data_IF_606279896846
#
_entry.id   IF_606279896846
#
_cell.length_a   1.000
_cell.length_b   1.000
_cell.length_c   1.000
_cell.angle_alpha   90.00
_cell.angle_beta   90.00
_cell.angle_gamma   90.00
#
_symmetry.space_group_name_H-M   'P 1'
#
loop_
_entity.id
_entity.type
_entity.pdbx_description
1 polymer ?
#
# COMPACT_ATOMS: atom_id res chain seq x y z
N UNK A 1 40.83 -17.21 -19.23
CA UNK A 1 42.67 -17.91 -19.75
C UNK A 1 42.50 -19.22 -20.26
N UNK A 2 43.05 -19.81 -21.34
CA UNK A 2 42.82 -21.17 -21.28
C UNK A 2 44.22 -21.41 -21.79
N UNK A 3 45.14 -22.72 -21.08
CA UNK A 3 46.70 -22.47 -21.31
C UNK A 3 46.41 -24.10 -22.34
N UNK A 4 46.73 -24.48 -23.44
CA UNK A 4 46.84 -25.63 -24.01
C UNK A 4 48.14 -26.48 -23.65
N UNK A 5 47.77 -27.61 -23.73
CA UNK A 5 49.04 -28.53 -23.69
C UNK A 5 50.58 -28.24 -24.25
N UNK A 6 49.79 -28.36 -25.80
CA UNK A 6 51.15 -28.09 -27.09
C UNK A 6 50.53 -26.89 -27.79
N UNK A 7 51.39 -26.53 -28.36
CA UNK A 7 51.68 -25.55 -29.51
C UNK A 7 49.92 -25.53 -30.52
N UNK A 8 49.06 -25.20 -30.45
CA UNK A 8 48.15 -25.29 -31.07
C UNK A 8 47.97 -24.65 -32.96
N UNK A 9 48.06 -25.25 -33.92
CA UNK A 9 47.90 -25.23 -35.47
C UNK A 9 47.07 -24.53 -35.77
N UNK A 10 45.80 -24.49 -35.10
CA UNK A 10 44.68 -24.06 -35.87
C UNK A 10 43.94 -23.70 -34.52
N UNK A 11 43.01 -22.64 -34.54
CA UNK A 11 42.30 -22.79 -33.36
C UNK A 11 40.86 -22.10 -33.89
N UNK A 12 39.56 -22.42 -33.70
CA UNK A 12 38.38 -21.95 -34.15
C UNK A 12 37.40 -21.93 -33.29
N UNK A 13 36.42 -21.11 -33.28
CA UNK A 13 34.77 -21.11 -32.54
C UNK A 13 33.82 -21.47 -33.83
N UNK A 14 32.90 -22.24 -32.94
CA UNK A 14 32.10 -22.91 -33.56
C UNK A 14 30.99 -21.38 -33.94
N UNK A 15 30.75 -20.89 -33.41
CA UNK A 15 29.80 -19.55 -33.33
C UNK A 15 30.50 -18.76 -32.91
N UNK A 16 31.17 -17.00 -33.68
CA UNK A 16 31.50 -16.86 -33.70
C UNK A 16 31.12 -15.07 -33.39
N UNK A 17 29.60 -15.40 -33.23
CA UNK A 17 28.62 -14.49 -32.84
C UNK A 17 28.04 -14.97 -31.02
N UNK A 18 28.66 -15.79 -30.75
CA UNK A 18 28.28 -16.18 -29.60
C UNK A 18 29.62 -15.61 -28.55
N UNK A 19 30.92 -16.30 -29.05
CA UNK A 19 32.25 -16.22 -28.19
C UNK A 19 32.82 -15.95 -29.13
N UNK A 20 34.43 -14.94 -29.08
CA UNK A 20 35.50 -14.79 -29.84
C UNK A 20 36.68 -15.03 -29.25
N UNK A 21 37.69 -15.18 -30.14
CA UNK A 21 39.27 -15.41 -29.20
C UNK A 21 40.25 -14.85 -29.48
N UNK A 22 41.75 -14.40 -28.65
CA UNK A 22 42.54 -13.79 -29.22
C UNK A 22 43.25 -15.19 -28.86
N UNK A 23 44.71 -15.63 -29.62
CA UNK A 23 45.79 -16.50 -29.40
C UNK A 23 47.13 -15.16 -29.39
N UNK A 24 47.88 -14.65 -28.52
CA UNK A 24 48.82 -14.04 -27.96
C UNK A 24 50.27 -15.13 -28.41
N UNK A 25 49.48 -15.97 -28.01
CA UNK A 25 50.62 -16.99 -28.45
C UNK A 25 50.07 -18.69 -28.92
N UNK A 26 50.70 -19.59 -29.36
CA UNK A 26 50.04 -20.54 -29.77
C UNK A 26 49.97 -21.72 -28.64
N UNK A 27 50.28 -21.53 -27.48
CA UNK A 27 49.36 -22.17 -26.30
C UNK A 27 48.94 -21.40 -25.13
N UNK A 28 48.42 -20.19 -25.66
CA UNK A 28 47.53 -19.25 -24.69
C UNK A 28 46.80 -18.63 -25.49
N UNK A 29 44.99 -18.89 -24.60
CA UNK A 29 44.20 -18.27 -25.37
C UNK A 29 43.61 -17.68 -24.47
N UNK A 30 43.19 -16.39 -25.00
CA UNK A 30 41.66 -15.78 -24.28
C UNK A 30 40.48 -15.99 -25.27
N UNK A 31 39.91 -16.28 -24.33
CA UNK A 31 38.08 -16.45 -24.65
C UNK A 31 37.47 -15.17 -24.35
N UNK A 32 36.65 -14.58 -25.58
CA UNK A 32 35.66 -13.66 -24.67
C UNK A 32 34.10 -14.14 -25.57
N UNK A 33 33.32 -13.88 -24.27
CA UNK A 33 31.38 -13.63 -25.30
C UNK A 33 31.36 -13.18 -25.18
N UNK A 34 30.35 -12.70 -26.04
CA UNK A 34 29.77 -11.45 -27.00
C UNK A 34 28.76 -11.46 -27.00
N UNK A 35 27.58 -13.02 -27.30
CA UNK A 35 26.30 -12.92 -27.16
C UNK A 35 25.79 -14.31 -26.50
N UNK A 36 24.77 -13.93 -25.39
CA UNK A 36 24.40 -15.21 -24.82
C UNK A 36 24.03 -15.90 -25.67
N UNK A 37 24.72 -17.12 -25.36
CA UNK A 37 24.40 -18.85 -25.97
C UNK A 37 25.20 -19.41 -25.14
N UNK A 38 25.22 -21.00 -26.52
CA UNK A 38 26.68 -21.97 -26.02
C UNK A 38 27.09 -21.90 -27.58
N UNK A 39 28.38 -22.51 -27.48
CA UNK A 39 29.24 -22.27 -28.17
C UNK A 39 30.58 -23.34 -27.87
N UNK A 40 31.14 -23.94 -29.07
CA UNK A 40 32.26 -24.56 -28.71
C UNK A 40 33.70 -23.64 -29.28
N UNK A 41 35.10 -24.07 -28.47
CA UNK A 41 36.23 -23.62 -29.26
C UNK A 41 37.08 -25.07 -29.50
N UNK A 42 37.55 -25.07 -30.48
CA UNK A 42 38.53 -26.27 -30.60
C UNK A 42 39.80 -25.90 -31.16
N UNK A 43 40.61 -26.11 -30.27
CA UNK A 43 42.39 -26.43 -30.52
C UNK A 43 43.02 -27.41 -30.95
N UNK A 44 43.47 -27.38 -32.34
CA UNK A 44 44.02 -28.64 -32.95
C UNK A 44 45.27 -28.42 -33.38
N UNK A 45 46.28 -29.51 -33.20
CA UNK A 45 47.72 -29.54 -33.13
C UNK A 45 47.80 -29.81 -34.98
N UNK A 46 49.04 -30.09 -35.72
CA UNK A 46 49.48 -29.63 -36.65
C UNK A 46 49.28 -31.17 -37.50
N UNK A 47 48.85 -31.54 -36.55
CA UNK A 47 48.23 -33.44 -37.67
C UNK A 47 46.55 -33.53 -37.70
N UNK A 48 46.00 -32.37 -37.19
CA UNK A 48 44.45 -32.28 -36.94
C UNK A 48 44.15 -33.11 -35.97
N UNK A 49 44.95 -33.32 -34.36
CA UNK A 49 44.02 -33.72 -33.36
C UNK A 49 43.96 -32.80 -32.58
N UNK A 50 42.51 -32.79 -32.09
CA UNK A 50 41.99 -31.94 -31.32
C UNK A 50 43.03 -31.56 -29.42
N UNK A 51 43.80 -30.85 -29.72
CA UNK A 51 44.60 -30.43 -27.90
C UNK A 51 43.93 -30.08 -27.16
N UNK A 52 42.12 -29.03 -27.40
CA UNK A 52 41.54 -28.99 -26.23
C UNK A 52 40.69 -28.94 -27.04
N UNK A 53 39.07 -29.13 -26.49
CA UNK A 53 37.77 -28.94 -26.85
C UNK A 53 37.19 -28.43 -25.54
N UNK A 54 36.87 -27.09 -25.70
CA UNK A 54 36.40 -26.03 -24.68
C UNK A 54 34.86 -25.45 -24.79
N UNK A 55 33.87 -26.72 -24.60
CA UNK A 55 32.38 -25.43 -24.38
C UNK A 55 32.21 -24.61 -23.35
N UNK A 56 31.64 -23.17 -24.50
CA UNK A 56 31.38 -21.52 -24.12
C UNK A 56 30.44 -21.76 -23.59
N UNK A 57 29.61 -21.07 -22.61
CA UNK A 57 28.52 -20.67 -22.81
C UNK A 57 28.43 -19.27 -21.62
N UNK A 58 27.76 -18.39 -22.72
CA UNK A 58 27.73 -17.17 -22.05
C UNK A 58 26.56 -16.74 -21.55
N UNK A 59 26.51 -16.63 -20.28
CA UNK A 59 25.10 -16.29 -19.60
C UNK A 59 25.48 -14.89 -19.23
N UNK A 60 23.88 -14.14 -19.96
CA UNK A 60 24.03 -12.80 -19.10
C UNK A 60 23.21 -12.83 -17.85
N UNK A 61 24.83 -11.72 -16.66
CA UNK A 61 24.23 -11.78 -15.14
C UNK A 61 22.49 -11.44 -14.60
N UNK A 62 21.94 -12.46 -13.71
CA UNK A 62 20.45 -12.78 -13.89
C UNK A 62 20.33 -11.28 -12.71
N UNK A 63 21.39 -10.76 -11.93
CA UNK A 63 21.39 -9.95 -10.94
C UNK A 63 20.95 -8.49 -11.21
N UNK A 64 21.97 -8.19 -12.59
CA UNK A 64 21.47 -6.98 -13.19
C UNK A 64 20.05 -6.94 -13.42
N UNK A 65 19.60 -7.79 -14.34
CA UNK A 65 17.81 -7.69 -14.59
C UNK A 65 16.98 -7.39 -13.27
N UNK A 66 17.32 -8.30 -12.35
CA UNK A 66 16.69 -8.58 -10.82
C UNK A 66 16.81 -6.83 -10.11
N UNK A 67 17.83 -6.20 -10.05
CA UNK A 67 18.25 -5.10 -9.84
C UNK A 67 17.44 -4.06 -10.61
N UNK A 68 17.22 -3.97 -12.17
CA UNK A 68 16.50 -3.19 -13.15
C UNK A 68 15.54 -3.26 -12.85
N UNK A 69 14.49 -4.83 -12.54
CA UNK A 69 13.38 -5.02 -11.98
C UNK A 69 12.88 -4.20 -11.08
N UNK A 70 13.46 -4.60 -9.61
CA UNK A 70 13.16 -3.94 -8.52
C UNK A 70 13.13 -2.26 -8.60
N UNK A 71 14.33 -1.56 -9.18
CA UNK A 71 14.14 -0.33 -9.66
C UNK A 71 13.37 0.82 -10.44
N UNK A 72 12.72 -0.58 -11.01
CA UNK A 72 11.21 0.06 -11.88
C UNK A 72 10.20 -0.26 -11.24
N UNK A 73 10.17 -1.35 -10.50
CA UNK A 73 8.71 -1.79 -10.37
C UNK A 73 8.87 -1.74 -8.77
N UNK A 74 9.31 -1.69 -7.90
CA UNK A 74 9.72 -1.88 -6.35
C UNK A 74 10.03 -3.29 -5.76
N UNK A 75 10.11 -3.48 -4.91
CA UNK A 75 10.58 -4.31 -3.65
C UNK A 75 8.95 -5.73 -3.44
N UNK A 76 8.37 -5.63 -4.53
CA UNK A 76 7.61 -6.90 -4.76
C UNK A 76 8.18 -8.04 -4.99
N UNK A 77 7.42 -9.49 -4.08
CA UNK A 77 8.15 -10.70 -4.50
C UNK A 77 7.79 -11.06 -5.67
N UNK A 78 8.10 -10.47 -6.89
CA UNK A 78 8.65 -10.90 -8.74
C UNK A 78 9.88 -11.85 -8.20
N UNK A 79 9.94 -12.73 -9.25
CA UNK A 79 11.15 -13.29 -9.79
C UNK A 79 11.02 -13.57 -10.82
N UNK A 80 12.46 -13.94 -11.45
CA UNK A 80 13.16 -14.14 -12.65
C UNK A 80 13.86 -14.85 -12.94
N UNK A 81 13.63 -16.10 -14.02
CA UNK A 81 14.31 -16.77 -14.25
C UNK A 81 14.79 -16.69 -15.69
N UNK A 82 15.68 -17.10 -16.41
CA UNK A 82 16.21 -17.51 -17.53
C UNK A 82 15.37 -18.51 -18.10
N UNK A 83 15.13 -18.57 -19.10
CA UNK A 83 14.96 -19.66 -20.04
C UNK A 83 15.74 -19.25 -21.30
N UNK A 84 16.03 -20.87 -21.76
CA UNK A 84 16.76 -20.76 -23.26
C UNK A 84 16.60 -20.13 -24.08
N UNK A 85 15.20 -19.59 -24.25
CA UNK A 85 14.51 -18.72 -25.33
C UNK A 85 14.05 -16.91 -24.73
N UNK A 86 14.31 -17.13 -23.34
CA UNK A 86 13.88 -15.68 -22.62
C UNK A 86 13.94 -15.39 -21.25
N UNK A 87 12.82 -15.27 -20.45
CA UNK A 87 12.79 -15.44 -19.28
C UNK A 87 11.39 -15.43 -18.86
N UNK A 88 11.29 -15.90 -17.48
CA UNK A 88 9.84 -16.70 -16.59
C UNK A 88 9.95 -15.56 -15.71
N UNK A 89 9.10 -14.96 -15.83
CA UNK A 89 8.36 -13.72 -14.02
C UNK A 89 7.79 -14.37 -13.65
N UNK A 90 8.08 -14.93 -12.31
CA UNK A 90 6.50 -15.27 -11.81
C UNK A 90 6.75 -14.41 -9.92
N UNK A 91 5.41 -14.94 -9.11
CA UNK A 91 5.63 -14.33 -7.65
C UNK A 91 4.63 -13.42 -7.77
N UNK A 92 3.99 -13.05 -7.08
CA UNK A 92 2.70 -11.90 -6.90
C UNK A 92 2.63 -10.03 -6.85
N UNK A 93 1.90 -9.80 -7.69
CA UNK A 93 2.34 -8.32 -7.77
C UNK A 93 0.75 -7.62 -7.80
N UNK A 94 0.80 -5.97 -6.96
CA UNK A 94 -0.41 -5.48 -6.26
C UNK A 94 -1.42 -5.51 -7.60
N UNK A 95 -1.04 -4.86 -8.47
CA UNK A 95 -1.80 -4.55 -9.99
C UNK A 95 -1.28 -4.86 -11.04
N UNK A 96 -2.39 -5.31 -12.19
CA UNK A 96 -2.03 -5.89 -13.13
C UNK A 96 -0.85 -4.94 -13.94
N UNK A 97 -0.83 -3.30 -13.85
CA UNK A 97 0.12 -2.49 -14.37
C UNK A 97 1.75 -2.69 -13.68
N UNK A 98 1.59 -2.97 -12.58
CA UNK A 98 3.21 -3.33 -11.77
C UNK A 98 3.66 -4.71 -13.10
N UNK A 99 2.69 -5.45 -13.25
CA UNK A 99 3.22 -6.78 -13.91
C UNK A 99 3.39 -6.65 -15.26
N UNK A 100 2.96 -5.79 -16.53
CA UNK A 100 3.34 -5.23 -17.54
C UNK A 100 4.52 -4.18 -17.54
N UNK A 101 4.49 -3.48 -16.57
CA UNK A 101 5.91 -2.63 -16.18
C UNK A 101 7.49 -3.94 -15.97
N UNK A 102 6.89 -5.03 -15.11
CA UNK A 102 7.97 -6.11 -15.16
C UNK A 102 8.13 -6.57 -16.12
N UNK A 103 7.35 -7.13 -17.43
CA UNK A 103 7.27 -8.06 -18.49
C UNK A 103 8.25 -6.90 -19.59
N UNK A 104 7.59 -5.69 -19.83
CA UNK A 104 8.64 -4.55 -20.57
C UNK A 104 9.97 -4.35 -20.42
N UNK A 105 10.21 -4.12 -18.83
CA UNK A 105 11.59 -3.79 -18.08
C UNK A 105 12.48 -5.43 -18.45
N UNK A 106 11.91 -6.63 -18.73
CA UNK A 106 12.12 -7.66 -18.81
C UNK A 106 12.56 -7.99 -20.23
N UNK A 107 11.64 -7.24 -21.20
CA UNK A 107 11.76 -7.63 -22.52
C UNK A 107 12.96 -6.56 -23.12
N UNK A 108 12.95 -5.36 -22.41
CA UNK A 108 14.18 -4.53 -22.93
C UNK A 108 15.37 -4.86 -22.64
N UNK A 109 15.69 -5.02 -21.38
CA UNK A 109 17.06 -5.71 -20.76
C UNK A 109 17.15 -7.03 -21.69
N UNK A 110 16.65 -8.06 -22.12
CA UNK A 110 16.79 -9.04 -22.72
C UNK A 110 17.19 -9.23 -24.59
N UNK A 111 16.87 -8.23 -24.93
CA UNK A 111 16.66 -7.37 -26.46
C UNK A 111 15.48 -7.90 -27.37
N UNK A 112 15.03 -7.60 -28.41
CA UNK A 112 14.20 -7.96 -29.32
C UNK A 112 14.42 -9.59 -29.73
N UNK A 113 13.11 -9.77 -29.43
CA UNK A 113 12.84 -11.36 -29.45
C UNK A 113 12.70 -12.43 -28.79
N UNK A 114 13.31 -11.97 -27.53
CA UNK A 114 13.18 -12.82 -26.36
C UNK A 114 11.52 -13.05 -25.93
N UNK A 115 11.35 -14.14 -25.72
CA UNK A 115 9.87 -14.55 -25.14
C UNK A 115 9.77 -14.49 -23.44
N UNK A 116 9.24 -12.82 -22.94
CA UNK A 116 9.07 -13.08 -21.54
C UNK A 116 7.60 -13.63 -21.38
N UNK A 117 7.62 -15.00 -20.65
CA UNK A 117 6.54 -16.17 -20.20
C UNK A 117 6.25 -15.17 -18.49
N UNK A 118 4.93 -14.24 -18.21
CA UNK A 118 4.35 -13.86 -16.81
C UNK A 118 3.46 -14.99 -16.51
N UNK A 119 4.13 -15.30 -15.27
CA UNK A 119 2.90 -16.40 -14.08
C UNK A 119 2.91 -15.64 -13.13
N UNK A 120 3.29 -14.08 -13.17
CA UNK A 120 2.77 -13.40 -11.98
C UNK A 120 1.46 -13.22 -11.49
N UNK A 121 1.10 -13.57 -10.25
CA UNK A 121 -0.40 -13.53 -9.77
C UNK A 121 -0.76 -11.65 -9.18
N UNK A 122 -1.84 -11.35 -9.92
CA UNK A 122 -1.86 -10.23 -9.41
C UNK A 122 -2.71 -10.20 -8.05
N UNK A 123 -2.25 -10.02 -7.01
CA UNK A 123 -3.09 -9.91 -5.61
C UNK A 123 -4.67 -9.05 -5.81
N UNK A 124 -5.47 -9.59 -6.62
CA UNK A 124 -6.71 -8.79 -6.64
C UNK A 124 -6.72 -7.52 -5.09
N UNK A 125 -7.13 -6.23 -5.42
CA UNK A 125 -7.33 -5.51 -4.83
C UNK A 125 -8.96 -5.91 -3.89
N UNK A 126 -8.46 -5.82 -2.75
CA UNK A 126 -9.60 -5.70 -1.58
C UNK A 126 -10.14 -4.62 -1.69
N UNK A 127 -11.33 -4.44 -2.21
CA UNK A 127 -11.88 -3.24 -2.23
C UNK A 127 -12.96 -2.68 -1.02
N UNK A 128 -13.15 -2.28 -0.46
CA UNK A 128 -13.64 -1.90 0.77
C UNK A 128 -14.40 -0.85 0.43
N UNK A 129 -16.01 -1.48 0.39
CA UNK A 129 -16.87 -0.35 0.10
C UNK A 129 -17.51 -0.20 1.80
N UNK A 130 -17.03 1.25 1.80
CA UNK A 130 -17.16 2.47 3.39
C UNK A 130 -18.76 2.74 3.12
N UNK A 131 -19.43 2.37 4.06
CA UNK A 131 -20.83 2.84 4.43
C UNK A 131 -20.79 3.45 5.64
N UNK A 132 -20.98 5.19 5.24
CA UNK A 132 -21.11 6.22 6.28
C UNK A 132 -22.46 6.07 6.63
N UNK A 133 -22.72 6.18 7.95
CA UNK A 133 -24.47 6.35 8.45
C UNK A 133 -23.77 7.45 9.46
N UNK A 134 -24.25 8.43 9.06
CA UNK A 134 -24.68 9.74 9.95
C UNK A 134 -25.35 9.73 10.63
N UNK A 135 -25.35 9.36 12.13
CA UNK A 135 -26.53 9.94 12.96
C UNK A 135 -26.25 10.74 13.57
N UNK A 136 -27.30 12.14 13.39
CA UNK A 136 -26.76 13.21 13.92
C UNK A 136 -28.19 13.19 15.02
N UNK A 137 -27.91 13.33 16.30
CA UNK A 137 -28.27 13.27 17.51
C UNK A 137 -28.68 15.09 18.34
N UNK A 138 -30.22 15.22 18.12
CA UNK A 138 -29.82 16.72 18.69
C UNK A 138 -30.72 16.40 20.07
N UNK A 139 -30.45 16.03 21.11
CA UNK A 139 -30.44 16.42 22.24
C UNK A 139 -31.17 17.85 22.67
N UNK A 140 -32.60 18.19 22.23
CA UNK A 140 -32.92 19.16 23.38
C UNK A 140 -34.24 18.74 24.60
N UNK A 141 -33.20 19.10 25.72
CA UNK A 141 -33.99 18.83 27.03
C UNK A 141 -34.62 20.07 27.61
N UNK A 142 -35.42 20.22 27.40
CA UNK A 142 -36.74 21.32 28.33
C UNK A 142 -37.57 20.91 29.29
N UNK A 143 -36.79 21.17 30.52
CA UNK A 143 -37.29 20.99 31.96
C UNK A 143 -37.78 22.01 32.60
N UNK A 144 -39.51 22.28 32.02
CA UNK A 144 -40.06 23.62 32.49
C UNK A 144 -41.50 22.93 33.65
N UNK A 145 -40.78 22.24 34.54
CA UNK A 145 -41.93 21.66 35.93
C UNK A 145 -42.43 22.81 35.91
N UNK A 146 -43.69 23.30 36.09
CA UNK A 146 -44.68 23.93 37.19
C UNK A 146 -45.07 23.74 38.49
N UNK A 147 -45.15 24.43 39.05
CA UNK A 147 -45.90 23.31 40.39
C UNK A 147 -46.88 24.33 41.08
N UNK A 148 -48.37 23.64 40.71
CA UNK A 148 -49.43 24.93 41.31
C UNK A 148 -50.45 24.27 42.41
N UNK A 149 -50.59 24.50 44.03
CA UNK A 149 -51.59 23.98 44.46
C UNK A 149 -52.60 25.27 45.38
N UNK A 150 -53.76 24.55 44.75
CA UNK A 150 -54.85 25.29 45.77
C UNK A 150 -55.61 24.65 46.57
N UNK A 151 -56.02 25.09 47.19
CA UNK A 151 -56.86 24.81 48.34
C UNK A 151 -57.96 25.95 48.65
N UNK A 152 -59.34 25.46 48.16
CA UNK A 152 -60.04 26.73 48.61
C UNK A 152 -61.32 26.05 49.50
N UNK A 153 -61.93 26.71 50.56
CA UNK A 153 -63.08 27.00 51.38
C UNK A 153 -63.84 28.32 51.66
N UNK A 154 -64.99 27.88 52.69
CA UNK A 154 -65.91 29.37 52.62
C UNK A 154 -65.37 30.25 53.02
N UNK A 155 -64.20 30.66 53.82
CA UNK A 155 -63.60 31.76 54.28
C UNK A 155 -62.43 32.37 53.30
N UNK A 156 -62.38 31.31 52.19
CA UNK A 156 -61.42 32.10 51.18
C UNK A 156 -60.42 31.16 50.19
N UNK A 157 -60.19 31.15 49.52
CA UNK A 157 -58.70 30.49 48.85
C UNK A 157 -57.61 31.01 48.74
N UNK A 158 -56.58 29.70 49.07
CA UNK A 158 -55.25 29.87 49.23
C UNK A 158 -54.49 29.08 47.76
N UNK A 159 -53.70 29.98 47.61
CA UNK A 159 -52.72 29.30 46.39
C UNK A 159 -51.32 29.79 46.45
N UNK A 160 -50.62 28.40 46.39
CA UNK A 160 -49.15 28.43 46.05
C UNK A 160 -48.61 28.08 44.84
N UNK A 161 -48.07 28.80 44.08
CA UNK A 161 -47.11 28.32 43.04
C UNK A 161 -45.64 28.46 42.79
N UNK A 162 -45.15 27.74 42.09
CA UNK A 162 -43.92 27.42 42.21
C UNK A 162 -43.16 27.03 40.66
N UNK A 163 -42.81 27.89 40.49
CA UNK A 163 -41.16 27.66 39.39
C UNK A 163 -40.09 27.05 39.38
N UNK A 164 -40.21 25.64 39.31
CA UNK A 164 -38.52 25.18 39.63
C UNK A 164 -37.78 26.34 38.32
N UNK A 165 -36.90 26.48 39.49
CA UNK A 165 -35.48 27.29 38.56
C UNK A 165 -34.48 25.63 37.97
N UNK A 166 -34.46 26.11 36.54
CA UNK A 166 -33.34 25.06 35.84
C UNK A 166 -32.09 24.92 36.13
N UNK A 167 -31.71 23.98 36.52
CA UNK A 167 -30.12 23.68 36.76
C UNK A 167 -29.53 23.73 35.23
N UNK A 168 -29.19 24.83 34.90
CA UNK A 168 -28.05 25.18 33.68
C UNK A 168 -27.97 25.80 32.86
N UNK A 169 -29.07 27.03 33.13
CA UNK A 169 -29.42 28.08 32.26
C UNK A 169 -28.55 29.36 33.38
N UNK A 170 -27.98 30.27 32.61
CA UNK A 170 -27.20 31.00 33.31
C UNK A 170 -28.13 32.32 33.56
N UNK A 171 -29.60 31.76 33.85
CA UNK A 171 -30.51 32.83 35.16
C UNK A 171 -31.43 32.01 35.70
N UNK A 172 -30.46 30.89 36.67
CA UNK A 172 -31.39 29.64 36.97
C UNK A 172 -31.97 30.38 38.60
N UNK A 173 -33.02 31.23 38.14
CA UNK A 173 -33.65 31.87 39.63
C UNK A 173 -35.41 31.03 39.75
N UNK A 174 -35.95 30.77 40.60
CA UNK A 174 -37.40 29.70 40.95
C UNK A 174 -37.75 31.30 41.55
N UNK A 175 -38.90 30.74 41.02
CA UNK A 175 -40.57 31.96 41.90
C UNK A 175 -41.18 31.09 42.88
N UNK A 176 -41.52 31.47 43.81
CA UNK A 176 -42.36 31.24 44.85
C UNK A 176 -43.41 31.86 44.82
N UNK A 177 -44.60 31.63 44.33
CA UNK A 177 -45.63 32.72 45.17
C UNK A 177 -46.88 31.99 45.68
N UNK A 178 -46.95 32.62 46.74
CA UNK A 178 -48.07 32.69 47.95
C UNK A 178 -49.42 33.26 47.65
N UNK A 179 -50.83 33.48 47.63
CA UNK A 179 -52.27 33.61 47.42
C UNK A 179 -53.08 34.00 48.22
N UNK A 180 -53.48 34.61 49.26
CA UNK A 180 -54.89 34.58 49.48
C UNK A 180 -55.72 35.57 48.81
N UNK A 181 -57.31 34.92 48.98
CA UNK A 181 -58.50 35.71 48.22
C UNK A 181 -59.91 35.66 49.36
N UNK A 182 -60.37 36.27 49.56
CA UNK A 182 -61.63 36.00 50.32
C UNK A 182 -62.48 37.32 50.29
N UNK A 183 -63.42 37.14 48.44
CA UNK A 183 -64.53 37.96 48.42
C UNK A 183 -63.81 39.26 47.97
N UNK A 184 -64.16 40.23 47.92
CA UNK A 184 -63.17 41.54 47.07
C UNK A 184 -62.09 41.50 47.53
N UNK A 185 -61.05 41.10 48.75
CA UNK A 185 -59.71 41.42 49.01
C UNK A 185 -59.03 40.27 48.75
N UNK A 186 -57.73 40.25 48.03
CA UNK A 186 -57.00 39.98 47.67
C UNK A 186 -55.37 40.20 48.35
N UNK A 187 -54.40 39.32 48.62
CA UNK A 187 -53.36 39.60 49.19
C UNK A 187 -52.47 38.56 48.81
N UNK A 188 -51.21 38.93 47.78
CA UNK A 188 -50.38 38.23 47.02
C UNK A 188 -48.66 38.56 47.83
N UNK A 189 -47.87 37.62 47.80
CA UNK A 189 -46.80 37.93 48.11
C UNK A 189 -45.71 36.85 47.02
N UNK A 190 -45.24 37.36 46.18
CA UNK A 190 -43.80 36.12 45.67
C UNK A 190 -42.58 36.88 45.79
N UNK A 191 -41.99 35.58 46.25
CA UNK A 191 -40.47 35.24 46.47
C UNK A 191 -39.54 34.92 45.42
N UNK A 192 -38.73 36.04 44.20
CA UNK A 192 -37.65 35.27 43.56
C UNK A 192 -36.40 35.24 43.79
N UNK A 193 -36.00 34.21 43.48
CA UNK A 193 -34.37 33.87 43.88
C UNK A 193 -33.97 33.63 42.74
N UNK A 194 -33.10 35.06 42.14
CA UNK A 194 -32.39 35.03 40.79
C UNK A 194 -30.86 34.54 41.28
N UNK A 195 -30.49 33.37 40.53
CA UNK A 195 -29.19 33.06 40.12
C UNK A 195 -28.30 33.62 39.77
N UNK A 196 -27.50 34.53 40.44
CA UNK A 196 -25.98 35.24 40.15
C UNK A 196 -24.74 34.53 40.18
N UNK A 197 -24.48 33.90 38.89
CA UNK A 197 -22.96 33.48 38.36
C UNK A 197 -21.96 34.78 38.54
N UNK A 198 -20.60 34.71 39.25
CA UNK A 198 -20.18 35.71 39.11
C UNK A 198 -18.77 34.84 38.38
N UNK A 199 -18.21 35.10 37.19
CA UNK A 199 -17.55 34.59 35.88
C UNK A 199 -17.85 32.72 35.72
#
# INVERSE_FOLDING_TARGET
>A
TVHLTGPAASIFVADPAIADYQAPSNTTIFVFGKKAGRTSLFALNDKGEALAELRIVVTQPIEDLRAALRAEVGDYPIQVSYTPRGAILSGTAPTADVVENARKVTEQFLGAGALVANKIQVAGSLQVNLSVRVAEVSRSAVKDLNINFTASGPNGAFLITGKGGGSGAAGGGGTIGIGFSAGNTNLSAVLDALASEHL
#
